data_IF_346829643306
#
_entry.id   IF_346829643306
#
_cell.length_a   1.000
_cell.length_b   1.000
_cell.length_c   1.000
_cell.angle_alpha   90.00
_cell.angle_beta   90.00
_cell.angle_gamma   90.00
#
_symmetry.space_group_name_H-M   'P 1'
#
loop_
_entity.id
_entity.type
_entity.pdbx_description
1 polymer ?
#
# COMPACT_ATOMS: atom_id res chain seq x y z
N UNK A 1 -2.38 -10.80 -2.48
CA UNK A 1 -1.16 -10.03 -2.79
C UNK A 1 0.58 -11.30 -2.07
N UNK A 2 0.31 -12.08 -1.45
CA UNK A 2 1.02 -12.92 -0.83
C UNK A 2 2.06 -13.56 -2.12
N UNK A 3 1.90 -14.24 -3.52
CA UNK A 3 2.62 -14.21 -4.03
C UNK A 3 4.06 -13.10 -4.49
N UNK A 4 3.41 -11.90 -4.40
CA UNK A 4 4.48 -10.71 -4.70
C UNK A 4 4.68 -9.93 -3.36
N UNK A 5 4.50 -10.52 -2.16
CA UNK A 5 5.15 -10.50 -0.73
C UNK A 5 6.45 -10.71 -0.54
N UNK A 6 6.82 -9.78 0.25
CA UNK A 6 8.59 -9.55 0.75
C UNK A 6 8.41 -10.99 1.53
N UNK A 7 7.55 -10.97 2.63
CA UNK A 7 7.44 -12.03 3.92
C UNK A 7 7.05 -13.42 3.59
N UNK A 8 6.67 -13.41 1.48
CA UNK A 8 6.05 -14.82 1.20
C UNK A 8 7.58 -15.37 0.59
N UNK A 9 7.23 -16.57 0.12
CA UNK A 9 8.20 -17.19 -0.73
C UNK A 9 8.44 -16.47 -2.23
N UNK A 10 7.24 -15.57 -2.56
CA UNK A 10 7.49 -14.19 -3.97
C UNK A 10 7.51 -15.28 -5.20
N UNK A 11 6.80 -16.44 -4.65
CA UNK A 11 6.91 -17.39 -6.87
C UNK A 11 6.16 -16.13 -7.51
N UNK A 12 5.30 -15.33 -7.48
CA UNK A 12 4.96 -14.64 -8.84
C UNK A 12 3.91 -15.17 -9.01
N UNK A 13 3.52 -15.42 -10.38
CA UNK A 13 2.84 -16.03 -11.29
C UNK A 13 2.45 -17.22 -10.85
N UNK A 14 4.21 -18.37 -10.44
CA UNK A 14 3.39 -19.39 -9.98
C UNK A 14 3.10 -20.24 -9.12
N UNK A 15 2.77 -19.01 -7.99
CA UNK A 15 2.02 -19.21 -6.71
C UNK A 15 0.23 -19.63 -7.35
N UNK A 16 -0.55 -20.59 -6.74
CA UNK A 16 -1.73 -20.99 -7.25
C UNK A 16 -2.59 -19.75 -6.56
N UNK A 17 -2.20 -19.12 -6.09
CA UNK A 17 -2.73 -18.03 -5.45
C UNK A 17 -2.86 -16.65 -6.17
N UNK A 18 -1.56 -16.54 -7.57
CA UNK A 18 -1.85 -15.55 -8.04
C UNK A 18 -3.31 -15.09 -8.99
N UNK A 19 -4.12 -16.57 -9.32
CA UNK A 19 -5.36 -17.11 -10.04
C UNK A 19 -5.98 -15.75 -9.27
N UNK A 20 -6.04 -15.26 -8.43
CA UNK A 20 -6.88 -14.08 -7.78
C UNK A 20 -7.09 -12.68 -9.18
N UNK A 21 -6.02 -12.95 -9.78
CA UNK A 21 -6.05 -11.25 -10.71
C UNK A 21 -6.51 -12.04 -11.80
N UNK A 22 -6.80 -12.78 -12.54
CA UNK A 22 -7.60 -13.61 -13.59
C UNK A 22 -9.32 -13.11 -13.35
N UNK A 23 -9.19 -13.56 -12.12
CA UNK A 23 -10.85 -13.91 -11.74
C UNK A 23 -11.65 -12.10 -11.62
N UNK A 24 -10.35 -11.54 -10.93
CA UNK A 24 -10.96 -10.02 -11.10
C UNK A 24 -11.10 -9.55 -12.64
N UNK A 25 -9.86 -9.64 -13.72
CA UNK A 25 -10.33 -9.40 -15.43
C UNK A 25 -11.34 -9.94 -15.52
N UNK A 26 -11.85 -11.45 -15.64
CA UNK A 26 -13.01 -11.93 -16.03
C UNK A 26 -14.16 -11.48 -15.14
N UNK A 27 -14.17 -10.67 -14.02
CA UNK A 27 -15.04 -9.99 -13.52
C UNK A 27 -15.55 -8.53 -14.25
N UNK A 28 -14.60 -7.96 -14.43
CA UNK A 28 -14.86 -6.58 -14.74
C UNK A 28 -14.75 -6.63 -16.45
N UNK A 29 -14.62 -8.02 -17.19
CA UNK A 29 -15.41 -7.64 -18.42
C UNK A 29 -16.87 -7.90 -18.20
N UNK A 30 -16.96 -8.89 -17.56
CA UNK A 30 -18.20 -9.90 -17.49
C UNK A 30 -19.58 -8.66 -16.70
N UNK A 31 -18.70 -7.60 -15.53
CA UNK A 31 -19.81 -6.93 -15.12
C UNK A 31 -19.93 -5.26 -16.02
N UNK A 32 -18.67 -5.33 -16.09
CA UNK A 32 -17.93 -3.66 -16.59
C UNK A 32 -18.57 -2.23 -16.11
N UNK A 33 -18.17 -2.69 -14.38
CA UNK A 33 -18.41 -1.59 -13.39
C UNK A 33 -18.06 0.03 -14.34
N UNK A 34 -18.40 1.24 -13.82
CA UNK A 34 -18.19 2.04 -14.43
C UNK A 34 -16.52 2.74 -13.61
N UNK A 35 -16.30 2.34 -12.53
CA UNK A 35 -14.60 2.19 -12.03
C UNK A 35 -14.23 0.77 -11.14
N UNK A 36 -12.83 0.80 -10.96
CA UNK A 36 -12.27 -0.01 -10.03
C UNK A 36 -11.20 0.74 -9.24
N UNK A 37 -10.99 0.14 -8.23
CA UNK A 37 -10.24 0.70 -7.26
C UNK A 37 -9.24 -1.06 -6.80
N UNK A 38 -7.77 -1.59 -7.17
CA UNK A 38 -7.47 -2.57 -6.79
C UNK A 38 -6.21 -2.29 -6.02
N UNK A 39 -5.47 -2.92 -4.61
CA UNK A 39 -4.52 -2.76 -4.40
C UNK A 39 -3.81 -4.05 -4.43
N UNK A 40 -2.24 -3.52 -4.27
CA UNK A 40 -1.12 -4.65 -4.20
C UNK A 40 -0.09 -4.31 -3.32
N UNK A 41 0.99 -4.97 -3.31
CA UNK A 41 1.80 -5.23 -2.71
C UNK A 41 3.69 -3.75 -3.23
N UNK A 42 4.09 -3.20 -2.47
CA UNK A 42 4.64 -2.47 -3.74
C UNK A 42 5.86 -3.32 -4.66
N UNK A 43 6.46 -4.31 -3.93
CA UNK A 43 7.59 -5.38 -4.75
C UNK A 43 6.38 -5.82 -5.88
N UNK A 44 5.09 -5.58 -6.13
CA UNK A 44 4.62 -6.19 -7.66
C UNK A 44 5.26 -5.26 -8.42
N UNK A 45 5.14 -3.77 -8.43
CA UNK A 45 5.62 -2.59 -9.12
C UNK A 45 7.44 -2.48 -9.31
N UNK A 46 7.95 -2.71 -7.90
CA UNK A 46 9.38 -2.72 -8.03
C UNK A 46 10.17 -4.18 -8.65
N UNK A 47 9.81 -5.15 -7.93
CA UNK A 47 10.33 -6.43 -8.22
C UNK A 47 9.93 -7.22 -9.35
N UNK A 48 8.74 -7.19 -9.34
CA UNK A 48 7.98 -8.06 -10.59
C UNK A 48 7.20 -6.83 -11.78
N UNK A 49 8.27 -6.54 -12.23
CA UNK A 49 7.59 -5.75 -13.47
C UNK A 49 6.98 -6.16 -14.39
N UNK A 50 7.49 -6.98 -15.21
CA UNK A 50 6.81 -8.08 -15.96
C UNK A 50 5.34 -8.47 -15.72
N UNK A 51 4.96 -8.95 -14.48
CA UNK A 51 3.74 -9.01 -14.08
C UNK A 51 3.38 -7.71 -13.89
N UNK A 52 3.93 -6.84 -13.01
CA UNK A 52 3.24 -5.41 -13.16
C UNK A 52 2.30 -4.96 -14.54
N UNK A 53 3.57 -4.53 -15.56
CA UNK A 53 2.96 -4.44 -16.75
C UNK A 53 1.58 -5.02 -17.43
N UNK A 54 2.11 -6.67 -17.40
CA UNK A 54 1.22 -7.30 -17.89
C UNK A 54 -0.61 -6.99 -17.21
N UNK A 55 -0.46 -6.78 -16.15
CA UNK A 55 -1.76 -6.29 -15.20
C UNK A 55 -2.28 -5.44 -15.67
N UNK A 56 -1.29 -4.12 -15.88
CA UNK A 56 -1.97 -2.83 -16.33
C UNK A 56 -2.54 -2.91 -18.20
N UNK A 57 -1.62 -3.64 -18.57
CA UNK A 57 -2.14 -3.62 -20.18
C UNK A 57 -3.80 -5.01 -20.13
N UNK A 58 -3.81 -5.92 -18.90
CA UNK A 58 -5.27 -6.68 -19.09
C UNK A 58 -5.93 -5.53 -18.62
N UNK A 59 -5.92 -4.59 -17.70
CA UNK A 59 -7.13 -3.31 -17.13
C UNK A 59 -7.40 -3.03 -18.49
N UNK A 60 -6.64 -2.64 -19.40
CA UNK A 60 -6.64 -1.54 -20.26
C UNK A 60 -7.94 -2.39 -21.20
N UNK A 61 -7.12 -3.68 -21.51
CA UNK A 61 -8.11 -4.26 -22.51
C UNK A 61 -9.61 -4.66 -21.97
N UNK A 62 -9.40 -5.06 -21.06
CA UNK A 62 -10.63 -5.01 -20.21
C UNK A 62 -12.08 -3.72 -20.51
N UNK A 63 -11.49 -2.70 -21.29
CA UNK A 63 -12.16 -1.40 -21.87
C UNK A 63 -12.31 -0.29 -20.15
N UNK A 64 -11.05 -0.53 -19.78
CA UNK A 64 -10.70 0.87 -18.82
C UNK A 64 -10.02 1.48 -18.94
N UNK A 65 -9.58 2.74 -19.04
CA UNK A 65 -8.24 3.84 -18.82
C UNK A 65 -8.21 3.66 -16.91
N UNK A 66 -6.57 3.45 -17.33
CA UNK A 66 -5.80 2.66 -16.11
C UNK A 66 -4.83 3.29 -15.56
N UNK A 67 -4.90 4.19 -14.59
CA UNK A 67 -3.26 5.03 -13.85
C UNK A 67 -2.91 3.92 -12.87
N UNK A 68 -2.14 4.01 -12.17
CA UNK A 68 -1.24 3.09 -11.30
C UNK A 68 -0.89 4.56 -10.08
N UNK A 69 -0.84 4.55 -9.11
CA UNK A 69 0.09 5.34 -8.11
C UNK A 69 0.81 4.24 -6.76
N UNK A 70 1.88 4.60 -5.87
CA UNK A 70 2.07 4.09 -4.92
C UNK A 70 1.98 5.11 -3.98
N UNK A 71 1.50 4.38 -2.98
CA UNK A 71 1.19 5.52 -1.88
C UNK A 71 1.91 4.84 -0.40
N UNK A 72 2.30 5.55 0.08
CA UNK A 72 2.79 5.63 1.84
C UNK A 72 1.93 5.85 2.51
N UNK A 73 1.05 5.45 3.81
CA UNK A 73 0.36 5.24 4.63
C UNK A 73 1.38 5.94 5.67
N UNK A 74 2.82 6.41 5.88
CA UNK A 74 3.41 7.20 6.54
C UNK A 74 2.81 8.52 6.35
N UNK A 75 2.06 9.12 5.08
CA UNK A 75 1.63 10.49 5.05
C UNK A 75 0.33 10.62 5.85
N UNK A 76 -0.32 9.66 6.17
CA UNK A 76 -1.79 9.93 6.47
C UNK A 76 -1.84 8.99 7.84
N UNK A 77 -0.69 8.05 8.46
CA UNK A 77 -0.99 7.06 9.75
C UNK A 77 0.07 7.07 10.00
N UNK A 78 0.59 7.03 11.04
CA UNK A 78 1.86 6.44 11.99
C UNK A 78 1.90 5.22 11.46
N UNK A 79 2.19 4.54 10.25
CA UNK A 79 2.73 3.78 9.75
C UNK A 79 3.45 3.51 8.29
N UNK A 80 4.52 2.98 8.20
CA UNK A 80 5.40 2.77 7.13
C UNK A 80 4.29 1.39 6.26
N UNK A 81 3.37 2.04 5.27
CA UNK A 81 3.02 0.80 4.44
C UNK A 81 2.82 1.06 3.18
N UNK A 82 3.80 0.93 2.63
CA UNK A 82 3.84 1.32 0.86
C UNK A 82 3.12 0.53 -0.08
N UNK A 83 1.93 0.65 -0.31
CA UNK A 83 1.15 0.10 -1.69
C UNK A 83 0.97 0.77 -3.19
N UNK A 84 0.86 -0.40 -3.98
CA UNK A 84 0.49 0.21 -5.10
C UNK A 84 -1.25 0.21 -5.70
N UNK A 85 -1.50 1.00 -6.09
CA UNK A 85 -2.75 1.15 -6.21
C UNK A 85 -3.02 1.03 -7.70
N UNK A 86 -3.98 0.74 -8.54
CA UNK A 86 -4.77 0.84 -9.68
C UNK A 86 -6.26 1.33 -9.72
N UNK A 87 -6.24 2.46 -10.26
CA UNK A 87 -7.48 2.82 -10.28
C UNK A 87 -7.94 2.76 -12.23
N UNK A 88 -9.04 2.35 -12.43
CA UNK A 88 -9.58 2.46 -13.89
C UNK A 88 -11.06 2.81 -14.18
N UNK A 89 -11.45 4.01 -14.88
CA UNK A 89 -12.43 4.16 -15.27
C UNK A 89 -12.50 3.63 -16.87
N UNK A 90 -13.99 2.99 -16.86
CA UNK A 90 -14.50 2.51 -17.85
C UNK A 90 -14.33 3.56 -19.01
N UNK A 91 -13.55 3.27 -20.36
CA UNK A 91 -13.33 4.01 -21.51
C UNK A 91 -14.69 4.74 -22.22
N UNK A 92 -15.61 4.36 -21.92
CA UNK A 92 -16.76 5.31 -22.43
C UNK A 92 -17.25 6.46 -21.69
N UNK A 93 -16.50 6.37 -20.56
CA UNK A 93 -16.85 8.11 -19.90
C UNK A 93 -16.01 8.96 -20.19
N UNK A 94 -14.76 8.57 -21.02
CA UNK A 94 -13.89 9.39 -21.44
C UNK A 94 -13.75 10.54 -20.42
N UNK A 95 -12.68 9.84 -19.28
CA UNK A 95 -12.29 9.97 -18.09
C UNK A 95 -10.44 9.62 -18.47
N UNK A 96 -9.49 10.69 -18.40
CA UNK A 96 -8.36 10.54 -18.88
C UNK A 96 -7.71 10.47 -17.07
N UNK A 97 -6.61 9.60 -17.02
CA UNK A 97 -6.35 9.36 -15.40
C UNK A 97 -4.84 9.85 -16.12
N UNK A 98 -4.08 10.54 -14.87
CA UNK A 98 -2.36 10.22 -15.11
C UNK A 98 -1.80 9.65 -14.24
N UNK A 99 -0.46 8.97 -14.68
CA UNK A 99 0.15 7.97 -13.40
C UNK A 99 0.57 8.95 -12.09
N UNK A 100 0.46 8.53 -11.27
CA UNK A 100 1.22 9.00 -9.72
C UNK A 100 -0.41 10.68 -9.30
N UNK A 101 -1.26 10.89 -9.99
CA UNK A 101 -1.96 12.08 -9.88
C UNK A 101 -2.82 11.05 -9.31
N UNK A 102 -3.46 10.17 -8.46
CA UNK A 102 -4.16 9.51 -8.23
C UNK A 102 -4.96 10.15 -6.43
N UNK A 103 -3.81 10.71 -5.93
CA UNK A 103 -4.01 11.06 -4.57
C UNK A 103 -3.83 12.95 -4.37
N UNK A 104 -4.49 13.53 -4.13
CA UNK A 104 -4.72 14.90 -3.36
C UNK A 104 -4.39 14.91 -2.11
N UNK A 105 -3.03 14.67 -1.80
CA UNK A 105 -2.66 14.90 -0.34
C UNK A 105 -2.88 15.89 0.49
N UNK A 106 -2.99 17.10 -0.10
CA UNK A 106 -3.01 18.28 0.36
C UNK A 106 -4.20 19.13 1.36
N UNK A 107 -5.22 17.91 1.34
CA UNK A 107 -6.44 18.30 2.67
C UNK A 107 -6.85 17.21 3.20
N UNK A 108 -5.69 16.18 3.73
CA UNK A 108 -5.56 14.88 4.31
C UNK A 108 -5.79 15.63 5.78
N UNK A 109 -7.12 15.48 6.74
CA UNK A 109 -6.61 15.79 8.18
C UNK A 109 -6.23 14.42 8.48
N UNK A 110 -5.28 14.32 9.19
CA UNK A 110 -4.23 13.35 9.43
C UNK A 110 -4.66 13.30 11.52
N UNK A 111 -5.03 12.64 12.10
CA UNK A 111 -5.05 12.16 13.10
C UNK A 111 -3.60 12.31 13.90
N UNK A 112 -2.65 12.86 13.86
CA UNK A 112 -1.18 13.11 14.49
C UNK A 112 -1.50 11.82 15.79
N UNK A 113 -2.06 10.76 15.66
CA UNK A 113 -1.82 9.97 16.94
C UNK A 113 -0.09 9.35 17.05
N UNK A 114 0.44 9.01 17.86
CA UNK A 114 1.90 8.64 17.88
C UNK A 114 1.16 7.01 19.18
N UNK A 115 2.42 6.20 19.19
CA UNK A 115 2.01 5.73 19.78
C UNK A 115 2.58 5.83 21.57
N UNK A 116 2.90 6.87 21.75
CA UNK A 116 2.73 7.60 23.12
C UNK A 116 1.35 8.35 23.82
N UNK A 117 0.48 8.63 22.61
CA UNK A 117 -0.51 8.88 22.84
C UNK A 117 -1.43 7.63 23.46
N UNK A 118 -0.97 6.38 23.38
CA UNK A 118 -2.37 5.18 23.30
C UNK A 118 -1.47 4.92 24.78
N UNK A 119 -0.19 5.30 25.54
CA UNK A 119 0.51 4.87 25.81
C UNK A 119 -0.53 4.68 27.92
N UNK A 120 -0.59 4.13 28.42
CA UNK A 120 -0.92 4.31 29.82
C UNK A 120 0.52 5.14 30.89
N UNK A 121 0.98 6.29 30.59
CA UNK A 121 2.09 6.11 31.67
C UNK A 121 2.29 6.19 32.91
N UNK A 122 0.62 5.33 33.55
CA UNK A 122 0.62 5.27 34.62
C UNK A 122 0.42 3.99 35.10
N UNK A 123 0.45 3.17 34.01
CA UNK A 123 0.62 1.40 34.18
C UNK A 123 1.72 0.90 35.67
N UNK A 124 1.16 -0.14 36.27
CA UNK A 124 2.25 -0.52 37.50
C UNK A 124 3.45 -1.08 36.60
N UNK A 125 4.26 -0.47 37.74
CA UNK A 125 5.80 -0.75 37.29
C UNK A 125 6.50 -2.36 37.16
N UNK A 126 5.47 -3.37 37.15
CA UNK A 126 5.60 -4.87 36.85
C UNK A 126 5.05 -4.96 34.95
N UNK A 127 4.73 -3.74 34.21
CA UNK A 127 4.24 -3.79 32.75
C UNK A 127 5.01 -2.40 32.01
N UNK A 128 6.19 -1.79 32.96
CA UNK A 128 6.84 -0.86 31.89
C UNK A 128 8.13 -1.08 31.46
N UNK A 129 7.84 -0.71 30.34
CA UNK A 129 8.83 -0.47 29.31
C UNK A 129 10.36 -0.01 29.88
N UNK A 130 11.44 -0.22 29.98
CA UNK A 130 12.52 0.14 30.45
C UNK A 130 12.51 2.09 29.92
N UNK A 131 13.08 2.79 30.83
CA UNK A 131 12.96 4.36 30.31
C UNK A 131 13.73 4.45 28.96
N UNK A 132 14.56 4.00 28.73
CA UNK A 132 15.06 3.89 27.03
C UNK A 132 14.18 3.83 25.81
N UNK A 133 13.47 2.89 26.27
CA UNK A 133 12.43 2.70 25.68
C UNK A 133 11.35 3.55 25.14
N UNK A 134 11.01 3.99 26.41
CA UNK A 134 9.48 5.13 26.49
C UNK A 134 10.49 6.54 25.72
N UNK A 135 11.61 6.71 25.97
CA UNK A 135 12.09 7.64 25.06
C UNK A 135 12.56 7.89 23.64
N UNK A 136 12.47 6.80 23.08
CA UNK A 136 12.74 5.99 21.78
C UNK A 136 11.30 6.41 21.36
N UNK A 137 9.83 5.66 21.66
CA UNK A 137 8.28 5.94 21.43
C UNK A 137 8.09 7.39 21.34
N UNK A 138 8.66 8.27 22.50
CA UNK A 138 8.11 9.97 22.53
C UNK A 138 8.55 10.29 21.84
N UNK A 139 9.64 10.31 20.70
CA UNK A 139 10.74 11.11 19.61
C UNK A 139 9.24 11.29 18.77
N UNK A 140 9.07 12.99 18.48
CA UNK A 140 8.44 13.36 17.41
C UNK A 140 9.22 12.86 16.49
N UNK A 141 8.64 12.32 15.14
CA UNK A 141 8.94 11.19 13.72
C UNK A 141 9.49 12.86 12.91
N UNK A 142 11.45 13.30 13.11
CA UNK A 142 11.52 14.06 11.97
C UNK A 142 12.76 13.45 11.96
N UNK A 143 13.51 12.01 12.06
CA UNK A 143 14.38 11.41 11.86
C UNK A 143 14.41 10.75 10.37
N UNK A 144 15.09 10.68 9.52
CA UNK A 144 15.17 9.55 8.38
C UNK A 144 15.36 8.55 8.87
N UNK A 145 14.14 7.58 7.86
CA UNK A 145 14.27 5.59 8.28
C UNK A 145 15.35 5.21 8.33
N UNK A 146 16.72 5.71 7.29
CA UNK A 146 17.64 5.39 7.19
C UNK A 146 18.98 5.23 8.79
N UNK A 147 18.37 6.40 9.68
CA UNK A 147 18.81 6.84 10.78
C UNK A 147 18.29 5.82 11.97
N UNK A 148 17.26 4.86 11.71
CA UNK A 148 16.88 4.00 13.28
C UNK A 148 18.22 2.67 13.39
N UNK A 149 18.46 2.93 15.07
CA UNK A 149 19.17 1.79 14.91
C UNK A 149 18.77 0.00 14.71
N UNK A 150 19.69 -0.47 13.65
CA UNK A 150 19.06 -1.69 13.38
C UNK A 150 19.07 -2.98 14.54
N UNK A 151 18.04 -2.70 15.43
CA UNK A 151 17.53 -3.75 16.28
C UNK A 151 16.35 -4.10 16.63
N UNK A 152 16.06 -4.70 15.50
CA UNK A 152 15.15 -6.45 15.85
C UNK A 152 15.47 -7.38 14.41
N UNK A 153 16.34 -8.56 14.81
CA UNK A 153 16.25 -9.30 13.98
C UNK A 153 14.98 -10.62 14.53
#
# INVERSE_FOLDING_TARGET
>A
CQPYSGAGRQLGEQDSRAKSFDIITTLLRAKQPLAFLLENVVKLRTHFKGTFQKFVTELREAGYETATQVINSNTMLPQHRERVFFVGFRKDLGISLQEDAIVDTQNLRVARAIVGDILDLGAPSSFDLAEAEVQHLSRPETLPWHDYPRWVR
#
